data_IF_781112735063
#
_entry.id   IF_781112735063
#
_cell.length_a   1.000
_cell.length_b   1.000
_cell.length_c   1.000
_cell.angle_alpha   90.00
_cell.angle_beta   90.00
_cell.angle_gamma   90.00
#
_symmetry.space_group_name_H-M   'P 1'
#
loop_
_entity.id
_entity.type
_entity.pdbx_description
1 polymer ?
#
# COMPACT_ATOMS: atom_id res chain seq x y z
N UNK A 1 -21.23 5.28 54.77
CA UNK A 1 -20.11 5.45 54.34
C UNK A 1 -20.12 4.25 53.09
N UNK A 2 -20.57 3.30 53.74
CA UNK A 2 -20.56 2.02 52.34
C UNK A 2 -21.49 2.43 51.21
N UNK A 3 -22.41 2.94 51.45
CA UNK A 3 -23.58 3.48 50.42
C UNK A 3 -22.69 4.67 48.54
N UNK A 4 -21.95 5.44 49.65
CA UNK A 4 -21.32 6.78 49.16
C UNK A 4 -19.94 5.58 48.19
N UNK A 5 -19.46 4.69 48.71
CA UNK A 5 -18.36 4.01 48.17
C UNK A 5 -18.61 3.15 47.01
N UNK A 6 -19.87 2.21 47.15
CA UNK A 6 -20.18 1.75 46.18
C UNK A 6 -20.91 2.04 44.74
N UNK A 7 -21.53 3.75 45.09
CA UNK A 7 -21.82 4.66 44.06
C UNK A 7 -20.50 5.54 43.58
N UNK A 8 -19.50 4.96 44.11
CA UNK A 8 -18.79 6.37 43.35
C UNK A 8 -17.38 5.20 42.49
N UNK A 9 -17.47 3.58 42.92
CA UNK A 9 -16.95 2.83 42.18
C UNK A 9 -17.28 2.39 41.37
N UNK A 10 -18.97 2.52 41.43
CA UNK A 10 -19.36 2.30 40.01
C UNK A 10 -19.47 3.11 38.87
N UNK A 11 -19.37 5.10 39.28
CA UNK A 11 -19.32 5.74 38.35
C UNK A 11 -17.94 5.64 37.50
N UNK A 12 -16.43 5.47 38.16
CA UNK A 12 -15.36 5.28 38.11
C UNK A 12 -15.55 4.04 36.89
N UNK A 13 -15.91 3.07 37.22
CA UNK A 13 -16.13 2.08 36.37
C UNK A 13 -16.38 2.40 35.34
N UNK A 14 -17.88 3.11 35.20
CA UNK A 14 -18.27 3.02 33.97
C UNK A 14 -17.32 4.52 32.99
N UNK A 15 -17.38 5.69 33.98
CA UNK A 15 -16.01 6.35 33.31
C UNK A 15 -14.84 5.79 32.28
N UNK A 16 -14.41 4.92 33.09
CA UNK A 16 -13.02 4.40 32.84
C UNK A 16 -13.66 3.29 31.57
N UNK A 17 -14.57 2.88 31.36
CA UNK A 17 -14.76 1.71 30.33
C UNK A 17 -15.64 2.59 29.59
N UNK A 18 -15.69 3.80 29.29
CA UNK A 18 -16.43 4.69 28.27
C UNK A 18 -15.13 5.28 27.72
N UNK A 19 -13.94 5.74 28.20
CA UNK A 19 -12.74 5.76 28.14
C UNK A 19 -12.00 4.92 27.31
N UNK A 20 -12.29 3.72 27.96
CA UNK A 20 -11.77 2.44 26.95
C UNK A 20 -12.32 1.88 25.47
N UNK A 21 -13.40 2.28 25.68
CA UNK A 21 -14.01 2.32 24.19
C UNK A 21 -13.93 3.30 23.12
N UNK A 22 -13.46 4.53 23.41
CA UNK A 22 -13.15 5.18 22.44
C UNK A 22 -12.03 5.39 21.80
N UNK A 23 -11.39 4.14 22.17
CA UNK A 23 -9.69 4.32 22.20
C UNK A 23 -9.67 2.84 21.52
N UNK A 24 -10.63 1.70 20.92
CA UNK A 24 -10.47 0.59 20.73
C UNK A 24 -9.36 0.34 19.64
N UNK A 25 -9.24 1.14 18.52
CA UNK A 25 -8.41 1.31 17.53
C UNK A 25 -6.80 1.42 17.66
N UNK A 26 -6.85 2.48 19.04
CA UNK A 26 -5.45 3.06 19.23
C UNK A 26 -5.34 1.67 20.78
N UNK A 27 -5.76 0.94 21.38
CA UNK A 27 -5.54 -0.01 22.00
C UNK A 27 -5.02 -1.42 21.11
N UNK A 28 -5.57 -1.67 20.41
CA UNK A 28 -5.49 -2.64 19.13
C UNK A 28 -4.02 -2.54 18.51
N UNK A 29 -3.95 -1.39 18.08
CA UNK A 29 -2.53 -0.53 17.58
C UNK A 29 -1.68 -0.87 18.30
N UNK A 30 -1.62 -0.10 19.76
CA UNK A 30 -0.43 -0.21 20.85
C UNK A 30 -0.89 -2.18 21.02
N UNK A 31 -1.39 -2.88 21.37
CA UNK A 31 -0.82 -4.29 21.18
C UNK A 31 0.09 -5.12 20.12
N UNK A 32 -0.27 -4.49 19.34
CA UNK A 32 0.80 -5.11 17.85
C UNK A 32 1.62 -4.28 17.56
N UNK A 33 2.04 -3.30 18.19
CA UNK A 33 3.46 -2.69 18.84
C UNK A 33 4.19 -3.67 19.90
N UNK A 34 3.44 -3.81 20.68
CA UNK A 34 3.49 -4.66 21.87
C UNK A 34 4.39 -5.75 21.45
N UNK A 35 3.16 -6.16 20.80
CA UNK A 35 3.69 -8.26 20.31
C UNK A 35 5.13 -7.86 19.10
N UNK A 36 5.06 -6.86 18.45
CA UNK A 36 6.10 -6.78 17.65
C UNK A 36 7.79 -6.42 18.27
N UNK A 37 7.61 -5.43 18.96
CA UNK A 37 8.58 -5.43 20.06
C UNK A 37 9.23 -6.76 20.58
N UNK A 38 8.54 -7.50 21.06
CA UNK A 38 8.39 -8.79 22.21
C UNK A 38 9.22 -9.14 20.96
N UNK A 39 8.68 -9.66 19.77
CA UNK A 39 9.31 -11.08 18.48
C UNK A 39 10.63 -10.15 18.34
N UNK A 40 10.96 -8.29 18.36
CA UNK A 40 12.29 -8.58 17.77
C UNK A 40 13.00 -8.93 18.72
N UNK A 41 12.91 -8.70 20.36
CA UNK A 41 13.84 -8.81 21.19
C UNK A 41 14.38 -10.40 21.68
N UNK A 42 12.74 -11.33 21.31
CA UNK A 42 13.01 -12.90 21.57
C UNK A 42 13.94 -13.37 20.73
N UNK A 43 14.14 -12.55 19.09
CA UNK A 43 14.93 -13.32 18.08
C UNK A 43 16.43 -12.22 17.89
N UNK A 44 16.43 -11.29 19.22
CA UNK A 44 17.92 -10.53 19.05
C UNK A 44 18.13 -9.72 17.70
N UNK A 45 17.12 -9.07 17.07
CA UNK A 45 17.38 -8.15 16.11
C UNK A 45 18.01 -6.98 16.01
N UNK A 46 18.59 -6.77 15.07
CA UNK A 46 19.66 -5.81 15.17
C UNK A 46 18.67 -4.19 15.06
N UNK A 47 19.36 -3.43 16.12
CA UNK A 47 19.01 -2.11 16.44
C UNK A 47 18.11 -1.23 15.39
N UNK A 48 19.09 -1.41 13.83
CA UNK A 48 18.56 -0.84 13.02
C UNK A 48 17.52 -1.34 12.08
N UNK A 49 17.07 -2.92 12.49
CA UNK A 49 16.06 -3.49 11.18
C UNK A 49 14.62 -3.36 12.14
N UNK A 50 14.96 -3.01 13.51
CA UNK A 50 14.11 -2.75 14.70
C UNK A 50 13.24 -1.25 14.18
N UNK A 51 14.80 -0.33 14.34
CA UNK A 51 14.00 1.01 14.00
C UNK A 51 13.53 1.00 12.72
N UNK A 52 13.35 0.62 11.84
CA UNK A 52 12.98 0.16 9.99
C UNK A 52 11.86 0.17 10.65
N UNK A 53 11.64 -1.81 11.12
CA UNK A 53 9.76 -2.39 11.23
C UNK A 53 8.86 -1.10 12.33
N UNK A 54 9.42 0.03 13.21
CA UNK A 54 8.92 0.37 13.51
C UNK A 54 8.56 1.74 13.12
N UNK A 55 9.35 2.02 12.45
CA UNK A 55 8.57 3.42 11.43
C UNK A 55 8.16 3.14 10.70
N UNK A 56 8.10 1.99 9.72
CA UNK A 56 7.02 1.21 8.97
C UNK A 56 5.60 1.02 9.54
N UNK A 57 5.50 0.81 10.82
CA UNK A 57 4.57 0.25 11.49
C UNK A 57 3.76 1.41 11.83
N UNK A 58 4.58 2.73 12.50
CA UNK A 58 3.83 4.20 12.39
C UNK A 58 3.70 4.49 11.13
N UNK A 59 4.44 4.89 9.98
CA UNK A 59 3.86 5.13 8.64
C UNK A 59 2.61 4.52 8.26
N UNK A 60 2.82 3.35 8.37
CA UNK A 60 1.40 2.80 8.06
C UNK A 60 0.08 2.51 8.56
N UNK A 61 0.16 3.06 9.68
CA UNK A 61 -1.29 2.86 10.96
C UNK A 61 -1.51 4.16 11.70
N UNK A 62 -0.34 4.92 11.31
CA UNK A 62 -0.83 6.19 12.34
C UNK A 62 -1.45 6.20 13.58
N UNK A 63 -1.03 5.14 14.27
CA UNK A 63 -1.83 4.85 15.36
C UNK A 63 -2.90 4.31 15.61
N UNK A 64 -4.03 4.34 14.94
CA UNK A 64 -4.45 3.55 14.67
C UNK A 64 -4.77 1.99 14.10
N UNK A 65 -5.21 1.27 14.33
CA UNK A 65 -5.28 -0.28 13.43
C UNK A 65 -6.84 -0.76 12.98
N UNK A 66 -6.97 -0.95 11.83
CA UNK A 66 -8.37 -1.34 11.14
C UNK A 66 -7.85 -2.76 10.56
N UNK A 67 -8.68 -3.25 10.63
CA UNK A 67 -8.92 -4.75 9.32
C UNK A 67 -9.95 -3.89 8.51
N UNK A 68 -9.19 -3.35 8.03
CA UNK A 68 -9.98 -2.31 6.19
C UNK A 68 -10.57 -3.40 5.70
N UNK A 69 -10.27 -5.20 5.40
CA UNK A 69 -11.08 -5.84 4.33
C UNK A 69 -12.40 -6.45 5.77
N UNK A 70 -11.97 -6.56 6.85
CA UNK A 70 -13.30 -7.43 7.77
C UNK A 70 -14.43 -6.21 7.55
N UNK A 71 -13.68 -4.74 7.81
CA UNK A 71 -14.70 -3.47 8.41
C UNK A 71 -15.63 -3.51 6.84
N UNK A 72 -14.91 -3.57 5.36
CA UNK A 72 -15.47 -3.48 4.15
C UNK A 72 -16.14 -4.60 4.00
N UNK A 73 -16.34 -5.58 4.64
CA UNK A 73 -17.12 -6.82 4.13
C UNK A 73 -17.98 -6.95 5.04
N UNK A 74 -18.50 -5.95 5.82
CA UNK A 74 -19.77 -5.85 6.80
C UNK A 74 -20.64 -4.76 6.14
N UNK A 75 -20.07 -4.21 4.96
CA UNK A 75 -20.84 -3.18 4.16
C UNK A 75 -21.83 -4.16 2.85
N UNK A 76 -22.65 -3.26 2.55
CA UNK A 76 -23.34 -3.87 1.39
C UNK A 76 -22.19 -3.27 0.33
N UNK A 77 -22.50 -3.94 -1.45
CA UNK A 77 -22.17 -4.02 -2.30
C UNK A 77 -21.70 -2.04 -2.86
N UNK A 78 -22.93 -1.33 -2.99
CA UNK A 78 -22.67 -0.02 -3.56
C UNK A 78 -22.00 0.74 -2.15
N UNK A 79 -21.93 0.63 -0.81
CA UNK A 79 -21.07 1.47 -0.32
C UNK A 79 -19.56 1.02 -0.07
N UNK A 80 -19.38 0.16 -0.05
CA UNK A 80 -17.91 -0.48 0.10
C UNK A 80 -17.49 0.09 -1.41
N UNK A 81 -17.99 0.08 -2.62
CA UNK A 81 -17.64 0.83 -3.97
C UNK A 81 -17.47 2.54 -3.79
N UNK A 82 -18.16 2.80 -3.30
CA UNK A 82 -18.53 4.06 -2.70
C UNK A 82 -17.20 4.51 -1.92
N UNK A 83 -16.70 3.76 -0.79
CA UNK A 83 -15.71 4.63 0.04
C UNK A 83 -14.20 3.86 -0.39
N UNK A 84 -14.15 2.71 -1.65
CA UNK A 84 -12.91 2.09 -2.44
C UNK A 84 -12.34 3.61 -3.22
N UNK A 85 -13.46 4.15 -3.83
CA UNK A 85 -13.32 5.24 -4.65
C UNK A 85 -12.93 6.62 -4.27
N UNK A 86 -13.72 6.90 -2.92
CA UNK A 86 -13.33 7.87 -1.92
C UNK A 86 -12.22 7.65 -1.66
N UNK A 87 -11.55 7.23 -0.65
CA UNK A 87 -10.10 6.18 -0.39
C UNK A 87 -9.20 6.77 -1.75
N UNK A 88 -9.34 6.19 -2.98
CA UNK A 88 -8.41 6.22 -3.92
C UNK A 88 -8.76 7.49 -4.75
N UNK A 89 -9.49 8.16 -4.21
CA UNK A 89 -9.40 9.41 -5.23
C UNK A 89 -8.55 9.95 -5.46
N UNK A 90 -7.73 10.53 -4.19
CA UNK A 90 -6.03 11.10 -4.78
C UNK A 90 -5.46 10.46 -5.79
N UNK A 91 -5.49 8.92 -5.86
CA UNK A 91 -4.22 8.44 -7.00
C UNK A 91 -5.41 8.57 -8.24
N UNK A 92 -6.63 8.33 -8.14
CA UNK A 92 -7.45 8.84 -9.41
C UNK A 92 -6.98 9.73 -10.26
N UNK A 93 -6.99 10.69 -9.81
CA UNK A 93 -7.21 12.38 -10.10
C UNK A 93 -5.29 12.31 -10.50
N UNK A 94 -4.67 11.94 -10.06
CA UNK A 94 -3.04 11.99 -9.97
C UNK A 94 -2.41 11.05 -11.68
N UNK A 95 -3.22 10.01 -12.07
CA UNK A 95 -2.42 9.27 -12.28
C UNK A 95 -3.13 9.14 -13.97
N UNK A 96 -2.51 9.81 -14.80
CA UNK A 96 -3.12 10.06 -16.13
C UNK A 96 -3.82 8.67 -16.83
N UNK A 97 -3.31 7.66 -16.24
CA UNK A 97 -4.20 6.32 -16.61
C UNK A 97 -5.66 6.21 -16.80
N UNK A 98 -5.98 6.70 -15.57
CA UNK A 98 -7.28 6.82 -14.67
C UNK A 98 -8.20 8.13 -15.32
N UNK A 99 -7.87 8.71 -15.88
CA UNK A 99 -8.59 9.48 -15.85
C UNK A 99 -9.83 9.78 -17.31
N UNK A 100 -9.73 9.11 -17.93
CA UNK A 100 -10.62 8.74 -18.92
C UNK A 100 -11.38 7.11 -19.02
N UNK A 101 -10.78 6.50 -17.88
CA UNK A 101 -10.99 5.13 -17.71
C UNK A 101 -12.76 5.08 -17.35
N UNK A 102 -12.91 3.62 -17.65
CA UNK A 102 -14.45 3.17 -17.29
C UNK A 102 -14.78 3.58 -15.93
N UNK A 103 -15.79 4.37 -15.37
CA UNK A 103 -16.30 3.88 -13.86
C UNK A 103 -16.21 2.67 -12.98
N UNK A 104 -16.37 1.51 -13.98
CA UNK A 104 -16.96 0.44 -13.67
C UNK A 104 -14.97 -0.72 -13.95
N UNK A 105 -14.46 -0.15 -14.66
CA UNK A 105 -13.10 -0.85 -14.46
C UNK A 105 -12.60 -0.23 -13.57
N UNK A 106 -12.47 1.20 -13.24
CA UNK A 106 -11.78 1.95 -11.88
C UNK A 106 -12.09 0.98 -10.88
N UNK A 107 -13.82 0.85 -10.59
CA UNK A 107 -13.73 0.36 -9.59
C UNK A 107 -13.53 -1.22 -9.56
N UNK A 108 -13.97 -2.10 -10.67
CA UNK A 108 -13.14 -3.49 -9.93
C UNK A 108 -11.43 -3.67 -9.86
N UNK A 109 -10.93 -2.19 -10.15
CA UNK A 109 -9.20 -2.03 -10.13
C UNK A 109 -8.99 -1.86 -8.50
N UNK A 110 -9.73 -0.93 -8.30
CA UNK A 110 -9.49 -0.43 -6.99
C UNK A 110 -9.75 -1.46 -5.91
N UNK A 111 -10.92 -2.19 -6.21
CA UNK A 111 -10.62 -3.38 -4.99
C UNK A 111 -9.83 -4.27 -5.19
N UNK A 112 -8.89 -4.10 -6.34
CA UNK A 112 -7.88 -5.35 -6.15
C UNK A 112 -6.60 -4.46 -5.71
N UNK A 113 -6.46 -3.36 -5.15
CA UNK A 113 -5.17 -2.55 -4.71
C UNK A 113 -5.28 -2.85 -3.31
N UNK A 114 -3.70 -2.99 -3.01
CA UNK A 114 -3.28 -3.22 -1.71
C UNK A 114 -2.38 -2.18 -1.21
N UNK A 115 -3.06 -1.11 -0.52
CA UNK A 115 -1.96 0.01 0.34
C UNK A 115 -0.87 -0.43 0.90
N UNK A 116 0.11 0.11 0.39
CA UNK A 116 1.53 -0.40 1.06
C UNK A 116 2.50 1.11 1.35
N UNK A 117 3.62 1.18 2.41
CA UNK A 117 4.14 2.24 2.65
C UNK A 117 5.52 1.96 3.28
N UNK A 118 6.72 2.55 1.89
CA UNK A 118 7.91 2.44 2.20
C UNK A 118 8.53 3.93 2.94
N UNK A 119 9.71 3.19 3.66
CA UNK A 119 10.32 4.43 4.10
C UNK A 119 11.72 4.95 2.92
N UNK A 120 12.21 6.45 2.95
CA UNK A 120 13.26 6.55 2.71
C UNK A 120 14.29 5.64 2.72
N UNK A 121 14.74 5.19 1.99
CA UNK A 121 16.46 4.36 1.43
C UNK A 121 16.13 2.98 1.25
N UNK A 122 14.21 2.60 1.68
CA UNK A 122 14.11 0.87 1.19
C UNK A 122 13.97 0.95 -0.05
N UNK A 123 14.21 -0.69 -0.18
CA UNK A 123 14.62 -0.84 -1.91
C UNK A 123 12.90 -1.71 -1.64
N UNK A 124 12.36 -1.02 -2.72
CA UNK A 124 10.99 -1.87 -3.18
C UNK A 124 11.00 -2.98 -4.38
N UNK A 125 12.24 -2.90 -5.23
CA UNK A 125 12.65 -3.44 -6.21
C UNK A 125 13.62 -3.87 -6.15
N UNK A 126 13.77 -5.30 -6.25
CA UNK A 126 16.12 -5.36 -6.79
C UNK A 126 15.93 -5.88 -8.08
N UNK A 127 16.70 -5.42 -8.36
CA UNK A 127 16.96 -6.40 -9.65
C UNK A 127 17.11 -7.95 -9.55
N UNK A 128 16.93 -8.69 -10.96
CA UNK A 128 16.90 -10.16 -11.37
C UNK A 128 15.93 -10.78 -10.12
N UNK A 129 15.01 -10.15 -9.39
CA UNK A 129 14.21 -10.90 -8.63
C UNK A 129 12.84 -11.19 -9.74
N UNK A 130 12.15 -12.27 -9.27
CA UNK A 130 10.29 -12.85 -9.79
C UNK A 130 9.56 -11.34 -9.28
N UNK A 131 9.24 -10.92 -10.18
CA UNK A 131 7.89 -10.07 -9.81
C UNK A 131 6.65 -10.28 -9.97
N UNK A 132 6.18 -10.01 -9.11
CA UNK A 132 4.57 -10.58 -9.06
C UNK A 132 3.40 -9.84 -8.92
N UNK A 133 3.87 -8.08 -8.84
CA UNK A 133 2.77 -7.02 -8.73
C UNK A 133 3.34 -5.90 -9.37
N UNK A 134 2.53 -4.61 -9.80
CA UNK A 134 3.18 -3.81 -9.81
C UNK A 134 2.52 -2.24 -8.98
N UNK A 135 3.18 -1.58 -9.04
CA UNK A 135 3.11 -0.49 -8.07
C UNK A 135 2.79 0.98 -8.72
N UNK A 136 1.58 1.36 -7.23
CA UNK A 136 1.20 2.96 -8.20
C UNK A 136 1.58 3.81 -7.26
N UNK A 137 2.24 4.76 -7.86
CA UNK A 137 2.55 6.35 -6.73
C UNK A 137 1.30 6.90 -6.41
N UNK A 138 0.59 7.02 -5.25
CA UNK A 138 -0.33 7.89 -4.35
C UNK A 138 0.35 8.92 -4.03
N UNK A 139 1.84 9.15 -3.40
CA UNK A 139 2.44 9.81 -2.73
C UNK A 139 3.98 9.57 -2.81
N UNK A 140 5.09 10.24 -3.22
CA UNK A 140 6.22 10.49 -2.80
C UNK A 140 7.22 9.86 -4.15
N UNK A 141 8.65 9.51 -3.84
CA UNK A 141 9.68 9.57 -5.03
C UNK A 141 10.24 8.34 -4.86
N UNK A 142 10.35 7.55 -6.08
CA UNK A 142 10.95 6.95 -5.86
C UNK A 142 12.52 6.68 -7.49
N UNK A 143 13.70 6.26 -6.92
CA UNK A 143 14.63 5.93 -7.64
C UNK A 143 14.48 4.92 -8.57
N UNK A 144 14.57 4.70 -9.41
CA UNK A 144 14.71 3.62 -10.36
C UNK A 144 15.94 3.20 -10.93
N UNK A 145 16.88 2.34 -10.75
CA UNK A 145 18.07 2.36 -11.27
C UNK A 145 18.25 0.87 -12.15
N UNK A 146 18.64 1.25 -13.29
CA UNK A 146 19.49 0.25 -14.32
C UNK A 146 20.99 0.29 -14.33
N UNK A 147 21.80 -0.90 -14.99
CA UNK A 147 22.96 -0.50 -15.39
C UNK A 147 23.12 0.47 -16.71
N UNK A 148 23.56 1.60 -16.73
CA UNK A 148 23.71 2.94 -17.20
C UNK A 148 22.34 3.43 -17.53
N UNK A 149 21.23 3.83 -16.64
CA UNK A 149 20.13 4.36 -16.70
C UNK A 149 19.18 4.76 -15.11
N UNK A 150 19.15 5.85 -15.19
CA UNK A 150 18.68 6.36 -13.39
C UNK A 150 17.52 7.36 -13.81
N UNK A 151 16.32 6.93 -13.25
CA UNK A 151 14.93 7.97 -13.39
C UNK A 151 13.80 8.25 -12.01
N UNK A 152 14.06 9.47 -12.02
CA UNK A 152 13.29 9.52 -10.45
C UNK A 152 11.65 9.39 -10.97
N UNK A 153 10.96 8.98 -10.50
CA UNK A 153 9.07 8.68 -10.74
C UNK A 153 8.62 9.20 -9.67
N UNK A 154 7.61 10.26 -9.50
CA UNK A 154 7.14 10.94 -8.39
C UNK A 154 5.55 10.78 -8.33
N UNK A 155 4.84 10.93 -7.77
CA UNK A 155 3.45 11.29 -7.44
C UNK A 155 2.73 10.93 -9.19
N UNK A 156 1.84 9.89 -9.33
CA UNK A 156 0.71 10.23 -10.53
C UNK A 156 1.61 8.91 -11.82
N UNK A 157 3.08 8.48 -11.13
CA UNK A 157 3.87 7.83 -12.13
C UNK A 157 3.13 6.09 -11.48
N UNK A 158 3.81 5.08 -12.16
CA UNK A 158 3.80 3.59 -11.54
C UNK A 158 4.77 3.28 -12.53
N UNK A 159 5.46 1.84 -11.92
CA UNK A 159 6.61 1.04 -12.05
C UNK A 159 6.62 -0.78 -11.72
N UNK A 160 7.23 -1.29 -12.44
CA UNK A 160 7.05 -2.82 -12.08
C UNK A 160 5.99 -3.46 -13.08
N UNK A 161 5.80 -2.49 -13.65
CA UNK A 161 4.56 -3.23 -14.94
C UNK A 161 5.29 -4.19 -16.03
N UNK A 162 6.56 -3.85 -16.19
CA UNK A 162 7.26 -5.17 -17.18
C UNK A 162 6.91 -6.35 -17.15
N UNK A 163 6.78 -6.96 -15.45
CA UNK A 163 6.78 -8.32 -15.13
C UNK A 163 5.28 -8.43 -15.26
N UNK A 164 4.42 -7.87 -14.91
CA UNK A 164 2.74 -7.72 -15.27
C UNK A 164 2.24 -8.03 -16.47
N UNK A 165 3.02 -7.07 -17.23
CA UNK A 165 2.41 -7.18 -19.05
C UNK A 165 3.07 -7.77 -19.87
N UNK A 166 4.61 -8.27 -19.99
CA UNK A 166 5.19 -9.26 -20.35
C UNK A 166 5.83 -10.30 -19.92
N UNK A 167 6.18 -10.98 -20.96
CA UNK A 167 6.96 -12.44 -20.61
C UNK A 167 8.22 -12.19 -19.79
N UNK A 168 8.46 -10.93 -19.54
CA UNK A 168 9.61 -10.83 -18.70
C UNK A 168 9.44 -11.01 -17.04
N UNK A 169 9.59 -12.23 -16.04
CA UNK A 169 9.27 -12.42 -15.21
C UNK A 169 10.14 -11.60 -14.03
N UNK A 170 11.45 -11.67 -14.73
CA UNK A 170 12.54 -10.69 -13.71
C UNK A 170 12.57 -8.79 -13.69
N UNK A 171 12.68 -8.98 -12.34
CA UNK A 171 12.66 -7.62 -11.64
C UNK A 171 14.19 -6.82 -13.15
N UNK A 172 13.61 -6.06 -14.03
CA UNK A 172 15.04 -5.26 -15.14
C UNK A 172 15.58 -4.15 -14.27
N UNK A 173 15.29 -3.50 -13.07
CA UNK A 173 15.64 -2.14 -12.11
C UNK A 173 15.91 -2.46 -10.74
N UNK A 174 16.46 -1.70 -9.91
CA UNK A 174 16.01 -1.73 -8.53
C UNK A 174 15.24 -0.35 -8.69
N UNK A 175 14.25 -0.48 -7.44
CA UNK A 175 14.14 0.81 -7.23
C UNK A 175 13.63 1.08 -5.81
N UNK A 176 14.32 2.06 -5.88
CA UNK A 176 14.55 2.56 -4.22
C UNK A 176 13.08 4.05 -3.77
N UNK A 177 12.74 4.21 -2.79
CA UNK A 177 12.22 4.89 -2.25
C UNK A 177 13.46 6.43 -1.74
N UNK A 178 12.96 7.33 -2.46
CA UNK A 178 13.89 8.62 -1.73
C UNK A 178 12.96 9.52 -0.83
N UNK A 179 11.25 9.39 -0.49
CA UNK A 179 10.72 9.96 -0.05
C UNK A 179 10.08 9.33 0.90
N UNK A 180 9.19 9.28 1.77
CA UNK A 180 7.97 8.46 2.38
C UNK A 180 7.07 8.41 1.62
N UNK A 181 7.28 6.82 1.00
CA UNK A 181 6.00 6.67 0.03
C UNK A 181 4.82 6.01 0.34
N UNK A 182 3.72 6.31 -0.24
CA UNK A 182 2.57 5.80 -0.17
C UNK A 182 2.09 5.14 -1.32
N UNK A 183 1.99 3.60 -1.62
CA UNK A 183 2.27 2.90 -3.14
C UNK A 183 0.26 2.54 -2.71
N UNK A 184 0.20 2.04 -4.30
CA UNK A 184 -0.76 0.65 -4.22
C UNK A 184 -0.31 -0.25 -5.29
N UNK A 185 0.02 -1.48 -4.36
CA UNK A 185 0.56 -2.84 -5.42
C UNK A 185 -0.86 -3.31 -6.22
N UNK A 186 -0.61 -3.89 -7.05
CA UNK A 186 -1.40 -4.58 -7.84
C UNK A 186 -1.00 -6.23 -8.52
N UNK A 187 -1.37 -7.09 -8.03
CA UNK A 187 -0.81 -8.78 -7.93
C UNK A 187 -0.87 -8.59 -9.87
N UNK A 188 -0.08 -9.55 -9.94
CA UNK A 188 -0.60 -10.26 -11.60
C UNK A 188 -1.89 -11.07 -11.86
N UNK A 189 -2.30 -11.77 -10.67
CA UNK A 189 -3.35 -12.60 -10.74
C UNK A 189 -4.58 -11.34 -10.85
N UNK A 190 -4.70 -10.26 -9.92
CA UNK A 190 -5.54 -9.07 -10.34
C UNK A 190 -5.71 -8.62 -11.51
N UNK A 191 -4.21 -8.08 -11.93
CA UNK A 191 -3.98 -7.45 -13.42
C UNK A 191 -4.85 -8.51 -14.56
N UNK A 192 -4.62 -9.81 -14.70
CA UNK A 192 -5.31 -10.82 -15.18
C UNK A 192 -6.38 -10.76 -15.44
N UNK A 193 -7.02 -10.52 -14.17
CA UNK A 193 -8.69 -10.36 -13.92
C UNK A 193 -9.22 -9.10 -14.46
N UNK A 194 -8.83 -8.16 -14.08
CA UNK A 194 -9.20 -6.97 -14.23
C UNK A 194 -9.16 -6.78 -16.17
N UNK A 195 -8.31 -7.30 -17.08
CA UNK A 195 -7.51 -6.83 -17.64
C UNK A 195 -8.60 -7.68 -18.67
N UNK A 196 -9.02 -9.12 -18.89
CA UNK A 196 -10.07 -9.53 -19.26
C UNK A 196 -11.51 -9.54 -19.18
N UNK A 197 -12.33 -8.52 -18.29
CA UNK A 197 -12.78 -8.18 -18.31
C UNK A 197 -13.18 -6.69 -19.35
N UNK A 198 -11.85 -6.09 -18.59
CA UNK A 198 -11.56 -4.53 -19.61
C UNK A 198 -10.19 -4.68 -20.73
N UNK A 199 -10.67 -5.28 -21.69
CA UNK A 199 -9.06 -5.01 -22.66
C UNK A 199 -8.97 -3.86 -23.11
N UNK A 200 -10.20 -2.71 -23.54
CA UNK A 200 -9.60 -1.35 -23.64
C UNK A 200 -9.10 -0.56 -22.83
N UNK A 201 -9.09 -0.55 -21.78
CA UNK A 201 -8.71 -0.02 -20.59
C UNK A 201 -7.20 -0.15 -20.32
N UNK A 202 -6.64 -1.31 -20.58
CA UNK A 202 -5.77 -1.36 -20.28
C UNK A 202 -4.44 -1.31 -21.52
N UNK A 203 -5.22 -0.77 -22.63
CA UNK A 203 -3.67 -0.08 -23.41
C UNK A 203 -3.26 0.81 -23.29
N UNK A 204 -3.60 1.80 -22.73
CA UNK A 204 -2.74 2.83 -22.21
C UNK A 204 -1.50 2.52 -21.38
N UNK A 205 -1.60 1.33 -20.30
CA UNK A 205 -0.59 0.81 -19.69
C UNK A 205 0.09 -0.26 -20.55
N UNK A 206 0.11 -0.77 -21.47
CA UNK A 206 0.98 -1.63 -22.30
C UNK A 206 1.97 -0.69 -23.03
N UNK A 207 1.05 0.19 -23.57
CA UNK A 207 1.33 1.08 -24.42
C UNK A 207 2.82 1.56 -24.41
N UNK A 208 2.75 2.51 -22.49
CA UNK A 208 3.72 2.65 -21.29
C UNK A 208 5.13 1.67 -21.17
N UNK A 209 4.68 0.38 -21.03
CA UNK A 209 5.50 -0.93 -20.53
C UNK A 209 5.90 -1.39 -22.18
N UNK A 210 5.65 -1.10 -23.26
CA UNK A 210 6.16 -1.26 -24.54
C UNK A 210 7.58 -0.34 -24.84
N UNK A 211 7.34 1.21 -24.84
CA UNK A 211 7.79 2.22 -24.51
C UNK A 211 9.44 1.86 -24.01
N UNK A 212 9.26 1.34 -22.49
CA UNK A 212 9.60 1.17 -21.70
C UNK A 212 11.06 0.32 -21.60
N UNK A 213 10.07 -0.99 -22.49
CA UNK A 213 10.98 -2.45 -23.15
C UNK A 213 11.70 -1.65 -23.92
N UNK A 214 11.85 -0.93 -25.10
CA UNK A 214 12.10 -0.29 -26.03
C UNK A 214 13.69 0.63 -25.57
N UNK A 215 13.46 1.20 -24.69
CA UNK A 215 14.27 2.08 -24.23
C UNK A 215 15.19 1.07 -23.31
N UNK A 216 15.11 0.37 -22.83
CA UNK A 216 15.82 -0.76 -21.66
C UNK A 216 16.76 -1.65 -22.87
N UNK A 217 16.23 -2.00 -23.93
CA UNK A 217 16.84 -2.98 -25.13
C UNK A 217 17.78 -2.21 -25.83
N UNK A 218 17.44 -0.59 -26.09
CA UNK A 218 18.40 0.25 -26.59
C UNK A 218 19.78 0.33 -25.32
N UNK A 219 19.84 0.12 -24.51
CA UNK A 219 20.72 0.72 -23.57
C UNK A 219 21.60 -0.88 -23.32
N UNK A 220 21.41 -1.57 -23.87
CA UNK A 220 22.21 -2.60 -23.29
C UNK A 220 22.78 -3.46 -24.89
N UNK A 221 22.88 -2.21 -25.72
CA UNK A 221 23.89 -1.79 -26.98
C UNK A 221 24.77 -1.21 -26.69
#
# INVERSE_FOLDING_TARGET
MMVGTVMYALVLARITALVTHSRVSENVYKSRYDELCQYMRQYRIPGALRERAICHLASRYQGKWFDEKAILMELNEPLRREIISYNCSNLIKKHPVFKDANPLYLLELLDKLEFECYQPGELIIGIGTVGDCMYFIEKGDVEVASPGYTQILSDGSFFGELCVMTDITKRQANVRALTSCRLYSLSISSYEHVSKLFPKAMHGMETQAQQLLQNLGTSIE
#
